data_IF_611550841985
#
_entry.id   IF_611550841985
#
_cell.length_a   1.000
_cell.length_b   1.000
_cell.length_c   1.000
_cell.angle_alpha   90.00
_cell.angle_beta   90.00
_cell.angle_gamma   90.00
#
_symmetry.space_group_name_H-M   'P 1'
#
loop_
_entity.id
_entity.type
_entity.pdbx_description
1 polymer ?
#
# COMPACT_ATOMS: atom_id res chain seq x y z
N UNK A 1 2.89 10.63 5.42
CA UNK A 1 1.52 10.71 6.18
C UNK A 1 1.69 10.99 7.80
N UNK A 2 2.22 10.14 8.32
CA UNK A 2 2.23 10.40 9.93
C UNK A 2 2.85 11.94 10.37
N UNK A 3 3.84 11.44 9.79
CA UNK A 3 4.70 13.14 10.51
C UNK A 3 3.62 14.26 10.05
N UNK A 4 3.38 14.79 8.88
CA UNK A 4 2.09 15.44 8.32
C UNK A 4 1.11 16.04 9.94
N UNK A 5 0.36 14.80 9.84
CA UNK A 5 -0.42 14.81 11.02
C UNK A 5 -0.49 15.31 12.23
N UNK A 6 1.26 14.44 13.09
CA UNK A 6 1.90 15.14 14.15
C UNK A 6 1.98 16.69 14.56
N UNK A 7 2.84 17.23 12.83
CA UNK A 7 2.85 18.79 12.80
C UNK A 7 2.00 19.32 12.67
N UNK A 8 0.39 18.88 12.47
CA UNK A 8 -0.82 19.94 12.49
C UNK A 8 -1.51 19.89 13.98
N UNK A 9 -0.96 18.85 14.48
CA UNK A 9 -1.47 18.90 16.55
C UNK A 9 -0.43 19.34 16.78
N UNK A 10 0.93 19.55 16.74
CA UNK A 10 2.03 19.97 18.21
C UNK A 10 2.20 21.42 17.63
N UNK A 11 2.27 21.72 16.53
CA UNK A 11 2.61 23.44 16.07
C UNK A 11 1.22 23.63 15.01
N UNK A 12 0.79 23.82 14.75
CA UNK A 12 -0.38 24.38 14.13
C UNK A 12 -0.26 25.88 13.72
N UNK A 13 0.84 26.91 14.28
CA UNK A 13 1.01 27.82 13.76
C UNK A 13 2.35 27.64 12.40
N UNK A 14 2.83 27.41 12.48
CA UNK A 14 4.40 26.62 12.12
C UNK A 14 3.49 25.51 11.09
N UNK A 15 2.41 24.45 11.15
CA UNK A 15 2.09 23.64 10.06
C UNK A 15 2.07 24.46 8.43
N UNK A 16 1.38 25.78 8.70
CA UNK A 16 1.08 26.46 7.83
C UNK A 16 2.40 26.95 7.09
N UNK A 17 3.47 27.23 7.39
CA UNK A 17 4.68 27.86 6.89
C UNK A 17 5.72 25.97 6.76
N UNK A 18 5.61 25.53 7.00
CA UNK A 18 6.11 24.06 6.59
C UNK A 18 5.39 23.18 5.20
N UNK A 19 4.31 23.03 5.52
CA UNK A 19 3.24 22.41 4.99
C UNK A 19 2.54 22.94 3.45
N UNK A 20 3.25 23.87 2.98
CA UNK A 20 2.49 25.06 1.92
C UNK A 20 2.76 24.08 0.41
N UNK A 21 1.69 24.36 -0.40
CA UNK A 21 1.13 23.70 -1.63
C UNK A 21 2.71 23.21 -2.49
N UNK A 22 3.25 24.12 -2.50
CA UNK A 22 4.47 24.04 -3.25
C UNK A 22 6.02 22.81 -2.31
N UNK A 23 5.85 23.07 -0.79
CA UNK A 23 6.80 22.55 -0.48
C UNK A 23 6.09 20.47 -0.13
N UNK A 24 4.57 20.70 -0.36
CA UNK A 24 3.78 19.73 -0.39
C UNK A 24 4.28 18.68 -1.81
N UNK A 25 4.11 19.61 -2.85
CA UNK A 25 4.19 18.91 -4.55
C UNK A 25 5.70 18.35 -4.20
N UNK A 26 6.77 19.34 -3.74
CA UNK A 26 8.69 18.98 -3.73
C UNK A 26 8.51 17.41 -3.29
N UNK A 27 7.53 16.74 -1.82
CA UNK A 27 7.77 16.11 -1.18
C UNK A 27 7.13 15.13 -1.79
N UNK A 28 5.92 14.87 -2.62
CA UNK A 28 5.79 13.84 -3.75
C UNK A 28 7.10 13.46 -4.35
N UNK A 29 7.02 14.79 -5.46
CA UNK A 29 7.91 14.38 -6.34
C UNK A 29 9.02 13.91 -5.71
N UNK A 30 10.09 14.35 -4.61
CA UNK A 30 11.00 13.44 -4.84
C UNK A 30 10.74 11.77 -3.48
N UNK A 31 9.64 11.53 -3.48
CA UNK A 31 9.25 10.43 -2.91
C UNK A 31 8.69 9.50 -3.94
N UNK A 32 7.97 9.72 -5.10
CA UNK A 32 7.75 9.76 -6.45
C UNK A 32 9.63 9.25 -7.03
N UNK A 33 10.53 9.96 -7.21
CA UNK A 33 11.88 9.91 -7.56
C UNK A 33 12.34 8.75 -7.19
N UNK A 34 12.44 8.85 -5.40
CA UNK A 34 12.83 7.67 -4.59
C UNK A 34 12.53 6.26 -4.88
N UNK A 35 11.22 6.40 -4.89
CA UNK A 35 10.16 4.80 -5.24
C UNK A 35 10.77 4.77 -6.73
N UNK A 36 10.68 5.43 -8.00
CA UNK A 36 11.44 4.77 -9.10
C UNK A 36 12.87 4.68 -9.08
N UNK A 37 13.71 4.96 -8.22
CA UNK A 37 15.11 4.71 -8.11
C UNK A 37 14.81 3.01 -7.45
N UNK A 38 14.58 3.00 -6.68
CA UNK A 38 14.62 1.82 -5.87
C UNK A 38 14.06 0.62 -7.54
N UNK A 39 12.83 0.88 -7.67
CA UNK A 39 12.18 -0.27 -9.14
C UNK A 39 13.39 -0.03 -10.18
N UNK A 40 14.09 0.79 -10.65
CA UNK A 40 14.93 0.09 -11.57
C UNK A 40 16.00 -0.43 -10.85
N UNK A 41 16.51 -0.25 -9.69
CA UNK A 41 17.56 -1.03 -9.19
C UNK A 41 17.24 -2.21 -9.16
N UNK A 42 16.62 -2.91 -9.28
CA UNK A 42 15.60 -4.63 -9.21
C UNK A 42 15.71 -4.57 -10.60
N UNK A 43 15.80 -4.04 -11.78
CA UNK A 43 15.94 -4.50 -13.30
C UNK A 43 17.36 -4.65 -13.63
N UNK A 44 18.31 -4.70 -12.45
CA UNK A 44 19.77 -4.64 -12.89
C UNK A 44 20.13 -6.08 -12.88
N UNK A 45 20.81 -6.08 -13.96
CA UNK A 45 21.45 -7.81 -13.68
C UNK A 45 22.09 -8.22 -12.41
N UNK A 46 21.72 -9.50 -11.55
CA UNK A 46 21.80 -9.76 -10.02
C UNK A 46 21.31 -8.95 -9.32
N UNK A 47 20.46 -7.64 -9.51
CA UNK A 47 20.08 -7.34 -8.44
C UNK A 47 18.31 -7.80 -8.52
N UNK A 48 17.79 -8.66 -9.40
CA UNK A 48 16.61 -8.89 -9.24
C UNK A 48 15.90 -9.76 -7.95
N UNK A 49 14.62 -9.30 -7.98
CA UNK A 49 13.48 -10.20 -7.23
C UNK A 49 12.83 -11.13 -7.74
N UNK A 50 13.07 -12.48 -7.61
CA UNK A 50 12.20 -13.23 -8.34
C UNK A 50 11.46 -14.42 -7.55
N UNK A 51 10.96 -14.92 -7.80
CA UNK A 51 10.34 -16.06 -7.38
C UNK A 51 10.98 -17.41 -7.17
N UNK A 52 11.55 -18.20 -6.57
CA UNK A 52 12.66 -19.32 -6.20
C UNK A 52 11.52 -20.48 -6.47
N UNK A 53 11.17 -21.45 -7.17
CA UNK A 53 10.31 -22.65 -7.22
C UNK A 53 10.32 -23.76 -6.71
N UNK A 54 12.09 -23.53 -6.41
CA UNK A 54 11.97 -24.93 -5.42
C UNK A 54 11.57 -24.54 -4.04
N UNK A 55 11.72 -23.38 -3.45
CA UNK A 55 11.62 -22.57 -2.06
C UNK A 55 10.38 -22.29 -1.83
N UNK A 56 9.62 -22.08 -3.04
CA UNK A 56 8.33 -21.23 -3.27
C UNK A 56 8.38 -20.31 -2.50
N UNK A 57 9.32 -19.21 -2.64
CA UNK A 57 9.60 -18.04 -1.69
C UNK A 57 9.75 -16.93 -2.60
N UNK A 58 10.15 -15.89 -2.35
CA UNK A 58 10.36 -14.48 -3.26
C UNK A 58 11.90 -13.72 -2.50
N UNK A 59 12.60 -14.71 -3.55
CA UNK A 59 14.42 -13.88 -2.43
C UNK A 59 14.80 -13.31 -3.76
N UNK A 60 15.69 -12.42 -3.09
CA UNK A 60 16.82 -11.64 -4.17
C UNK A 60 17.79 -12.40 -4.48
N UNK A 61 18.06 -12.19 -5.59
CA UNK A 61 20.00 -12.93 -6.37
C UNK A 61 20.72 -12.90 -5.33
N UNK A 62 21.54 -14.28 -5.31
CA UNK A 62 22.68 -14.31 -4.34
C UNK A 62 23.55 -13.55 -5.03
N UNK A 63 23.81 -12.62 -5.32
CA UNK A 63 24.60 -11.71 -6.19
C UNK A 63 24.86 -10.90 -5.06
N UNK A 64 25.78 -10.27 -5.05
CA UNK A 64 26.22 -9.16 -4.17
C UNK A 64 26.13 -7.76 -4.05
N UNK A 65 25.10 -7.99 -5.24
CA UNK A 65 24.20 -6.52 -5.40
C UNK A 65 22.68 -7.14 -4.61
N UNK A 66 22.08 -8.48 -4.82
CA UNK A 66 21.23 -8.72 -4.26
C UNK A 66 20.83 -8.62 -2.60
N UNK A 67 21.89 -9.66 -2.44
CA UNK A 67 22.40 -9.09 -1.16
C UNK A 67 22.48 -7.81 0.12
N UNK A 68 22.91 -7.28 -1.13
CA UNK A 68 22.86 -5.77 -0.79
C UNK A 68 21.64 -5.07 -0.49
N UNK A 69 20.86 -5.45 -1.25
CA UNK A 69 19.59 -5.02 -1.51
C UNK A 69 18.56 -5.57 -0.32
N UNK A 70 18.60 -6.84 -0.22
CA UNK A 70 17.72 -7.23 0.63
C UNK A 70 18.12 -7.01 2.42
N UNK A 71 19.93 -6.53 2.37
CA UNK A 71 20.11 -6.25 3.86
C UNK A 71 19.55 -4.75 4.13
N UNK A 72 19.37 -3.86 3.13
CA UNK A 72 19.58 -2.51 3.25
C UNK A 72 18.38 -1.95 2.89
N UNK A 73 17.30 -2.47 2.01
CA UNK A 73 16.30 -2.29 1.56
C UNK A 73 14.97 -2.90 2.15
N UNK A 74 15.30 -4.42 2.11
CA UNK A 74 13.99 -4.82 2.67
C UNK A 74 14.47 -5.13 4.46
N UNK A 75 15.10 -5.25 4.70
CA UNK A 75 15.21 -5.72 6.34
C UNK A 75 15.38 -3.66 6.90
N UNK A 76 16.62 -3.49 6.84
CA UNK A 76 16.85 -2.20 7.60
C UNK A 76 15.90 -0.71 7.39
N UNK A 77 15.61 -1.01 5.91
CA UNK A 77 14.84 0.35 6.02
C UNK A 77 13.40 0.16 6.31
N UNK A 78 12.62 -0.62 5.85
CA UNK A 78 11.64 -1.29 6.17
C UNK A 78 11.26 -1.28 7.94
N UNK A 79 12.32 -2.11 8.59
CA UNK A 79 12.14 -1.99 9.92
C UNK A 79 12.40 -0.14 10.68
N UNK A 80 13.21 0.36 10.25
CA UNK A 80 13.19 1.59 10.44
C UNK A 80 12.19 2.09 10.56
N UNK A 81 11.20 2.06 9.21
CA UNK A 81 10.31 2.71 8.67
C UNK A 81 8.68 1.96 9.77
N UNK A 82 8.84 1.10 10.16
CA UNK A 82 7.78 0.60 11.23
C UNK A 82 7.92 1.36 12.49
N UNK A 83 9.35 1.14 12.92
CA UNK A 83 9.47 1.60 14.42
C UNK A 83 10.13 2.96 14.63
N UNK A 84 9.24 3.82 13.44
CA UNK A 84 9.19 5.15 13.65
C UNK A 84 7.69 5.98 13.10
N UNK A 85 6.93 5.03 12.23
CA UNK A 85 6.20 5.23 12.18
C UNK A 85 5.12 5.06 12.77
N UNK A 86 5.14 3.89 13.38
CA UNK A 86 3.83 3.46 14.57
C UNK A 86 3.83 4.03 15.83
N UNK A 87 4.70 4.53 16.41
CA UNK A 87 5.00 5.17 17.40
C UNK A 87 4.35 6.76 17.08
N UNK A 88 5.20 7.38 16.07
CA UNK A 88 4.18 8.70 15.87
C UNK A 88 2.69 8.63 15.10
N UNK A 89 2.37 7.49 14.87
CA UNK A 89 0.90 7.61 14.45
C UNK A 89 -0.02 7.32 15.89
N UNK A 90 0.78 6.65 16.88
CA UNK A 90 -0.09 6.83 18.24
C UNK A 90 0.28 7.60 19.06
N UNK A 91 1.26 8.31 19.40
CA UNK A 91 1.39 10.04 19.45
C UNK A 91 0.35 10.49 18.97
N UNK A 92 0.15 10.50 17.47
CA UNK A 92 -0.44 11.24 17.03
C UNK A 92 -2.07 11.14 17.57
N UNK A 93 -2.73 10.14 17.94
CA UNK A 93 -4.12 9.75 18.17
C UNK A 93 -3.81 10.03 19.68
N UNK A 94 -2.87 9.74 20.30
CA UNK A 94 -2.91 10.12 22.19
C UNK A 94 -3.02 11.16 21.85
N UNK A 95 -2.03 12.63 21.22
CA UNK A 95 -2.45 13.78 21.39
C UNK A 95 -3.52 14.21 21.06
N UNK A 96 -4.41 13.74 20.00
CA UNK A 96 -5.48 14.21 19.75
C UNK A 96 -6.69 13.51 20.64
N UNK A 97 -6.97 12.71 21.36
CA UNK A 97 -7.48 12.52 22.48
C UNK A 97 -7.28 13.03 23.83
N UNK A 98 -5.87 13.85 24.28
CA UNK A 98 -6.02 14.56 24.85
C UNK A 98 -6.23 15.76 24.73
N UNK A 99 -6.13 16.55 23.41
CA UNK A 99 -6.94 17.70 23.22
C UNK A 99 -8.45 17.59 23.13
N UNK A 100 -8.75 16.42 22.72
CA UNK A 100 -10.37 16.55 22.78
C UNK A 100 -10.95 16.20 23.87
N UNK A 101 -10.24 15.65 25.16
CA UNK A 101 -10.87 15.89 26.64
C UNK A 101 -10.86 17.57 27.00
N UNK A 102 -9.77 18.39 26.66
CA UNK A 102 -9.98 19.68 27.52
C UNK A 102 -11.16 20.68 26.57
N UNK A 103 -11.58 20.15 25.56
CA UNK A 103 -12.09 20.87 25.02
C UNK A 103 -13.61 20.73 23.85
N UNK A 104 -14.63 21.25 24.74
CA UNK A 104 -15.77 20.34 23.62
C UNK A 104 -15.93 20.22 22.21
N UNK A 105 -15.67 21.53 21.43
CA UNK A 105 -15.11 21.96 20.44
C UNK A 105 -14.19 21.16 19.53
N UNK A 106 -13.28 20.64 20.03
CA UNK A 106 -12.24 19.54 19.82
C UNK A 106 -13.15 17.77 20.01
N UNK A 107 -14.22 18.04 20.73
CA UNK A 107 -14.35 16.43 20.35
C UNK A 107 -15.63 16.38 19.10
N UNK A 108 -16.17 17.49 19.07
CA UNK A 108 -16.86 17.19 17.22
C UNK A 108 -15.98 17.28 16.18
N UNK A 109 -14.82 18.14 16.34
CA UNK A 109 -13.58 17.78 15.44
C UNK A 109 -13.15 16.38 15.43
N UNK A 110 -12.51 16.07 16.76
CA UNK A 110 -12.45 14.77 17.02
C UNK A 110 -13.25 13.68 16.37
N UNK A 111 -14.69 13.52 16.72
CA UNK A 111 -15.38 12.67 15.90
C UNK A 111 -15.27 12.51 14.18
N UNK A 112 -15.04 13.83 13.35
CA UNK A 112 -15.21 13.45 12.08
C UNK A 112 -13.48 13.39 11.92
N UNK A 113 -12.34 13.25 12.55
CA UNK A 113 -10.97 12.81 12.56
C UNK A 113 -10.30 12.06 12.79
N UNK A 114 -10.79 11.07 13.76
CA UNK A 114 -10.42 10.13 14.46
C UNK A 114 -10.79 9.01 13.02
N UNK A 115 -11.65 8.80 12.37
CA UNK A 115 -11.36 7.62 11.38
C UNK A 115 -10.20 7.83 10.42
N UNK A 116 -9.80 9.09 10.27
CA UNK A 116 -8.52 9.17 9.34
C UNK A 116 -7.06 8.89 10.01
N UNK A 117 -7.09 8.96 11.20
CA UNK A 117 -6.08 8.80 11.88
C UNK A 117 -5.93 7.14 12.56
N UNK A 118 -7.23 6.43 12.43
CA UNK A 118 -7.16 5.16 12.50
C UNK A 118 -6.87 4.46 11.68
N UNK A 119 -7.73 4.98 10.34
CA UNK A 119 -6.72 4.58 9.11
C UNK A 119 -5.43 4.45 8.36
N UNK A 120 -4.51 5.31 9.17
CA UNK A 120 -3.39 5.27 8.93
C UNK A 120 -2.64 4.55 9.84
N UNK A 121 -3.04 4.17 11.34
CA UNK A 121 -2.29 3.61 12.25
C UNK A 121 -2.68 1.97 11.52
N UNK A 122 -3.77 1.75 11.07
CA UNK A 122 -4.18 0.22 10.89
C UNK A 122 -3.46 0.13 9.74
N UNK A 123 -3.20 0.78 8.71
CA UNK A 123 -2.45 1.31 7.30
C UNK A 123 -0.61 0.29 7.49
N UNK A 124 -0.41 1.65 8.77
CA UNK A 124 0.97 0.92 9.00
C UNK A 124 0.88 -0.44 9.83
N UNK A 125 0.19 -0.63 10.46
CA UNK A 125 -0.15 -2.14 10.92
C UNK A 125 -0.28 -3.50 10.01
N UNK A 126 -1.01 -3.13 9.35
CA UNK A 126 -0.83 -4.21 7.97
C UNK A 126 0.27 -4.59 7.15
N UNK A 127 0.73 -3.24 7.54
CA UNK A 127 1.92 -2.91 6.53
C UNK A 127 3.39 -4.04 7.29
N UNK A 128 2.99 -3.65 8.71
CA UNK A 128 4.00 -4.77 9.69
C UNK A 128 3.21 -5.65 9.85
N UNK A 129 2.52 -6.27 9.77
CA UNK A 129 1.93 -7.85 9.80
C UNK A 129 2.93 -8.26 8.97
N UNK A 130 2.12 -7.77 7.36
CA UNK A 130 3.29 -8.23 5.79
C UNK A 130 4.51 -8.45 5.95
N UNK A 131 5.25 -7.36 6.96
CA UNK A 131 6.80 -8.13 7.14
C UNK A 131 6.79 -8.54 7.80
N UNK A 132 6.38 -9.17 8.73
CA UNK A 132 6.55 -10.23 9.63
C UNK A 132 6.20 -11.53 8.91
N UNK A 133 5.35 -11.55 8.17
CA UNK A 133 4.90 -12.42 7.27
C UNK A 133 5.58 -13.00 6.49
N UNK A 134 6.92 -12.11 6.00
CA UNK A 134 7.73 -12.43 5.37
C UNK A 134 8.84 -12.87 5.92
N UNK A 135 9.07 -12.72 7.15
CA UNK A 135 10.26 -13.21 7.54
C UNK A 135 9.82 -14.69 8.44
N UNK A 136 8.69 -14.70 8.90
CA UNK A 136 7.93 -15.58 9.75
C UNK A 136 7.51 -17.09 8.63
N UNK A 137 7.68 -16.65 7.26
CA UNK A 137 7.68 -17.49 6.44
C UNK A 137 8.48 -18.63 6.13
N UNK A 138 9.84 -17.86 6.40
CA UNK A 138 11.31 -19.20 6.12
C UNK A 138 11.08 -20.18 7.25
N UNK A 139 10.42 -19.93 8.86
CA UNK A 139 10.50 -21.06 9.15
C UNK A 139 9.26 -22.37 9.05
N UNK A 140 8.96 -22.32 8.01
CA UNK A 140 7.62 -23.48 7.41
C UNK A 140 8.16 -24.38 6.21
N UNK A 141 8.29 -25.18 6.91
CA UNK A 141 8.87 -26.73 5.63
C UNK A 141 7.70 -26.84 4.68
N UNK A 142 6.28 -26.04 4.29
CA UNK A 142 5.48 -26.40 3.95
C UNK A 142 5.31 -25.20 3.01
N UNK A 143 5.38 -25.34 1.57
CA UNK A 143 5.63 -24.92 0.21
C UNK A 143 4.61 -23.89 -0.14
N UNK A 144 3.12 -24.52 -0.04
CA UNK A 144 1.72 -23.83 0.16
C UNK A 144 1.73 -22.62 1.21
N UNK A 145 2.59 -23.49 2.34
CA UNK A 145 1.98 -22.33 3.58
C UNK A 145 3.34 -21.10 3.14
N UNK A 146 4.62 -21.18 2.88
CA UNK A 146 5.17 -20.28 2.06
C UNK A 146 5.02 -19.26 1.35
N UNK A 147 4.30 -19.90 0.26
CA UNK A 147 3.51 -19.08 -0.60
C UNK A 147 2.31 -18.32 -0.27
N UNK A 148 1.85 -18.67 0.55
CA UNK A 148 0.44 -18.27 1.32
C UNK A 148 0.72 -16.89 1.88
N UNK A 149 1.67 -17.40 2.68
CA UNK A 149 2.28 -16.30 3.69
C UNK A 149 3.00 -15.14 3.06
N UNK A 150 3.75 -15.25 2.33
CA UNK A 150 4.46 -14.26 1.78
C UNK A 150 3.57 -13.31 0.18
N UNK A 151 3.00 -13.78 -0.43
CA UNK A 151 1.92 -13.71 -1.52
C UNK A 151 0.91 -12.84 -1.19
N UNK A 152 -0.15 -13.67 -0.31
CA UNK A 152 -1.76 -13.24 0.28
C UNK A 152 -1.38 -11.80 1.63
N UNK A 153 -0.26 -12.15 1.97
CA UNK A 153 0.10 -10.77 2.89
C UNK A 153 0.67 -9.75 2.32
N UNK A 154 1.27 -9.72 1.33
CA UNK A 154 1.91 -8.38 0.09
C UNK A 154 0.30 -7.83 -0.72
N UNK A 155 -0.46 -9.18 -1.03
CA UNK A 155 -1.43 -8.60 -1.78
C UNK A 155 -2.55 -7.88 -0.89
N UNK A 156 -3.08 -8.55 0.33
CA UNK A 156 -3.70 -7.82 1.31
C UNK A 156 -3.00 -7.00 1.97
N UNK A 157 -1.84 -5.74 2.23
CA UNK A 157 -1.05 -5.03 1.90
C UNK A 157 -1.45 -4.09 1.05
N UNK A 158 -1.20 -4.45 -0.15
CA UNK A 158 -1.61 -3.49 -1.43
C UNK A 158 -3.01 -3.01 -1.31
N UNK A 159 -4.12 -3.34 -1.00
CA UNK A 159 -5.05 -3.53 -0.90
C UNK A 159 -5.78 -2.81 0.21
N UNK A 160 -5.00 -2.99 1.48
CA UNK A 160 -5.43 -2.11 2.42
C UNK A 160 -5.81 -0.57 2.72
N UNK A 161 -4.92 0.11 1.74
CA UNK A 161 -5.46 1.68 1.63
C UNK A 161 -6.86 1.32 1.39
N UNK A 162 -7.42 1.00 0.25
CA UNK A 162 -8.81 1.24 -0.13
C UNK A 162 -9.91 0.63 0.54
N UNK A 163 -9.27 -0.67 1.21
CA UNK A 163 -10.49 -1.06 1.85
C UNK A 163 -10.50 -0.66 3.30
N UNK A 164 -9.78 -0.51 3.88
CA UNK A 164 -9.42 0.55 5.10
C UNK A 164 -10.31 1.44 5.16
N UNK A 165 -9.96 2.84 3.79
CA UNK A 165 -10.79 3.92 3.36
C UNK A 165 -12.84 3.51 3.21
N UNK A 166 -12.68 2.47 2.54
CA UNK A 166 -14.31 1.91 2.33
C UNK A 166 -14.70 2.11 3.89
N UNK A 167 -14.16 1.44 4.39
CA UNK A 167 -14.91 0.90 6.29
C UNK A 167 -14.80 1.96 7.05
N UNK A 168 -13.92 2.52 7.61
CA UNK A 168 -13.56 3.60 8.31
C UNK A 168 -14.35 5.12 7.79
N UNK A 169 -14.17 5.63 6.77
CA UNK A 169 -14.27 6.70 5.80
C UNK A 169 -15.53 6.93 5.21
N UNK A 170 -17.12 7.29 6.22
CA UNK A 170 -17.88 7.60 5.77
C UNK A 170 -18.53 8.05 4.23
N UNK A 171 -18.02 9.36 4.46
CA UNK A 171 -17.47 10.73 3.22
C UNK A 171 -17.21 9.83 2.26
N UNK A 172 -16.20 9.14 1.98
CA UNK A 172 -15.67 8.15 0.81
C UNK A 172 -16.65 7.14 -0.20
N UNK A 173 -17.11 6.42 1.51
CA UNK A 173 -18.58 5.69 1.09
C UNK A 173 -19.61 5.93 0.49
N UNK A 174 -20.01 7.08 0.72
CA UNK A 174 -21.28 7.53 0.37
C UNK A 174 -20.50 8.45 -1.10
N UNK A 175 -19.68 8.36 -1.75
CA UNK A 175 -19.15 8.87 -2.63
C UNK A 175 -18.92 7.80 -3.71
N UNK A 176 -18.21 6.61 -3.18
CA UNK A 176 -18.06 5.59 -3.97
C UNK A 176 -19.76 4.66 -4.25
N UNK A 177 -20.75 5.18 -3.16
CA UNK A 177 -21.82 4.43 -3.33
C UNK A 177 -23.14 5.58 -4.01
N UNK A 178 -22.50 6.55 -4.26
CA UNK A 178 -23.31 7.60 -5.56
C UNK A 178 -22.79 7.37 -6.89
N UNK A 179 -21.29 7.23 -6.70
CA UNK A 179 -20.75 6.92 -8.12
C UNK A 179 -21.64 5.07 -8.75
N UNK A 180 -21.69 4.29 -8.13
CA UNK A 180 -22.37 2.86 -8.37
C UNK A 180 -23.77 3.39 -8.66
N UNK A 181 -24.88 4.29 -7.80
CA UNK A 181 -25.97 4.44 -7.89
C UNK A 181 -26.52 5.27 -9.70
N UNK A 182 -25.22 6.09 -9.61
CA UNK A 182 -25.54 6.84 -10.94
C UNK A 182 -24.99 5.87 -11.86
N UNK A 183 -23.83 4.84 -11.90
CA UNK A 183 -23.73 3.99 -13.02
C UNK A 183 -24.71 3.08 -13.20
N UNK A 184 -25.87 2.58 -11.84
CA UNK A 184 -26.83 1.83 -12.21
C UNK A 184 -27.56 2.53 -12.49
N UNK A 185 -28.01 3.99 -12.65
CA UNK A 185 -28.88 4.79 -13.14
C UNK A 185 -28.79 5.23 -14.81
N UNK A 186 -27.13 5.02 -14.86
CA UNK A 186 -27.22 5.26 -16.38
C UNK A 186 -27.42 4.33 -17.36
N UNK A 187 -26.78 2.56 -16.41
CA UNK A 187 -27.20 1.35 -17.37
C UNK A 187 -28.56 1.03 -17.61
N UNK A 188 -29.65 1.90 -16.97
CA UNK A 188 -31.43 1.80 -17.23
C UNK A 188 -31.37 2.48 -18.13
N UNK A 189 -30.73 3.81 -18.67
CA UNK A 189 -30.95 4.77 -19.56
C UNK A 189 -30.34 5.13 -21.03
N UNK A 190 -29.67 4.05 -21.27
CA UNK A 190 -28.84 3.98 -22.59
C UNK A 190 -28.91 3.05 -23.36
N UNK A 191 -29.72 2.14 -24.25
CA UNK A 191 -29.64 2.68 -25.48
C UNK A 191 -29.26 3.81 -26.12
N UNK A 192 -28.12 3.78 -26.27
CA UNK A 192 -27.07 5.10 -27.95
C UNK A 192 -27.23 6.40 -27.58
N UNK A 193 -26.32 7.21 -28.32
CA UNK A 193 -24.83 7.65 -27.24
C UNK A 193 -25.03 9.14 -28.27
N UNK A 194 -24.30 10.18 -26.78
CA UNK A 194 -23.85 11.35 -27.04
C UNK A 194 -22.64 11.71 -26.08
N UNK A 195 -21.37 12.01 -26.53
CA UNK A 195 -20.56 12.29 -26.01
C UNK A 195 -21.02 13.90 -25.11
N UNK A 196 -20.54 14.57 -24.05
CA UNK A 196 -20.23 15.51 -24.21
C UNK A 196 -19.57 15.56 -22.65
N UNK A 197 -18.28 15.95 -23.36
CA UNK A 197 -17.34 16.42 -22.36
C UNK A 197 -16.81 17.85 -21.81
N UNK A 198 -17.34 17.88 -20.33
CA UNK A 198 -16.55 19.11 -19.53
C UNK A 198 -17.15 19.45 -18.50
N UNK A 199 -16.54 20.05 -17.43
CA UNK A 199 -17.10 19.85 -16.11
C UNK A 199 -16.89 19.63 -14.91
N UNK A 200 -16.23 18.44 -14.57
CA UNK A 200 -15.15 18.16 -13.17
C UNK A 200 -13.79 17.89 -13.20
N UNK A 201 -13.44 18.96 -14.33
CA UNK A 201 -11.73 18.61 -14.84
C UNK A 201 -10.62 19.85 -13.61
N UNK A 202 -10.32 19.54 -12.28
CA UNK A 202 -8.86 19.90 -12.00
C UNK A 202 -8.07 19.20 -10.87
N UNK A 203 -9.25 19.92 -10.02
CA UNK A 203 -8.79 19.60 -8.60
C UNK A 203 -9.06 18.26 -7.59
N UNK A 204 -9.81 16.73 -8.35
CA UNK A 204 -9.66 15.81 -8.21
C UNK A 204 -8.73 14.65 -8.77
N UNK A 205 -8.10 15.19 -10.02
CA UNK A 205 -7.26 14.62 -11.01
C UNK A 205 -5.95 14.33 -10.14
N UNK A 206 -5.23 15.00 -9.67
CA UNK A 206 -4.11 14.80 -10.10
C UNK A 206 -3.51 13.77 -8.49
N UNK A 207 -4.50 14.10 -7.31
CA UNK A 207 -4.25 12.75 -5.88
C UNK A 207 -4.70 11.69 -6.74
N UNK A 208 -5.73 11.55 -7.23
CA UNK A 208 -6.51 10.16 -7.57
C UNK A 208 -6.12 9.88 -8.82
N UNK A 209 -5.32 9.94 -9.80
CA UNK A 209 -4.96 9.57 -11.04
C UNK A 209 -3.43 8.86 -11.06
N UNK A 210 -2.57 9.31 -9.85
CA UNK A 210 -1.50 9.23 -9.99
C UNK A 210 -0.98 7.46 -8.55
N UNK A 211 -1.79 7.50 -8.18
CA UNK A 211 -1.83 6.73 -7.05
C UNK A 211 -2.67 5.53 -7.54
N UNK A 212 -3.87 5.71 -8.43
CA UNK A 212 -4.19 4.81 -9.66
C UNK A 212 -3.39 4.07 -10.29
N UNK A 213 -2.43 5.31 -11.22
CA UNK A 213 -1.87 4.56 -12.47
C UNK A 213 -0.55 3.88 -11.61
N UNK A 214 0.28 4.30 -11.00
CA UNK A 214 1.15 3.70 -10.27
C UNK A 214 0.83 2.56 -9.24
N UNK A 215 -0.70 2.46 -8.90
CA UNK A 215 -1.19 0.75 -8.23
C UNK A 215 -1.52 0.38 -9.28
N UNK A 216 -1.95 0.60 -10.51
CA UNK A 216 -2.10 -0.31 -11.65
C UNK A 216 -0.90 -0.56 -12.16
N UNK A 217 -0.09 0.15 -12.08
CA UNK A 217 1.54 -0.17 -13.01
C UNK A 217 2.56 -1.33 -12.08
N UNK A 218 2.41 -1.21 -10.49
CA UNK A 218 2.65 -2.41 -9.52
C UNK A 218 1.86 -3.60 -9.58
N UNK A 219 0.33 -3.31 -9.85
CA UNK A 219 -0.49 -4.59 -9.82
C UNK A 219 -0.74 -5.14 -11.21
N UNK A 220 -0.40 -4.66 -12.26
CA UNK A 220 -0.17 -4.94 -13.90
C UNK A 220 1.40 -5.74 -13.38
N UNK A 221 2.72 -5.38 -12.73
CA UNK A 221 3.93 -5.86 -12.69
C UNK A 221 3.59 -7.01 -11.73
N UNK A 222 2.93 -6.59 -10.64
CA UNK A 222 2.39 -7.40 -9.72
C UNK A 222 1.60 -8.85 -10.37
N UNK A 223 0.94 -8.61 -11.57
CA UNK A 223 -0.15 -9.71 -11.94
C UNK A 223 0.34 -10.29 -13.08
N UNK A 224 1.24 -9.71 -13.55
CA UNK A 224 2.15 -10.09 -14.70
C UNK A 224 3.20 -11.49 -13.99
N UNK A 225 3.76 -11.04 -12.92
CA UNK A 225 4.50 -11.87 -12.26
C UNK A 225 3.46 -12.73 -11.25
N UNK A 226 2.65 -13.22 -11.23
CA UNK A 226 1.67 -13.76 -10.08
C UNK A 226 1.20 -14.52 -11.79
N UNK A 227 0.90 -14.31 -12.91
CA UNK A 227 0.78 -15.29 -14.02
C UNK A 227 1.66 -16.18 -13.98
N UNK A 228 3.34 -15.31 -14.38
CA UNK A 228 3.95 -16.12 -14.71
C UNK A 228 4.51 -16.82 -12.85
N UNK A 229 4.02 -16.91 -12.05
CA UNK A 229 4.17 -17.74 -10.76
C UNK A 229 3.07 -18.70 -10.86
N UNK A 230 2.07 -17.91 -10.96
CA UNK A 230 0.97 -19.08 -10.95
C UNK A 230 0.79 -20.29 -11.98
N UNK A 231 1.84 -20.05 -12.98
CA UNK A 231 2.24 -20.73 -13.96
C UNK A 231 3.53 -21.53 -13.66
N UNK A 232 4.26 -21.07 -12.96
CA UNK A 232 5.19 -22.03 -12.62
C UNK A 232 5.41 -22.47 -10.98
N UNK A 233 4.11 -22.00 -10.74
CA UNK A 233 3.84 -23.07 -9.45
C UNK A 233 3.05 -23.72 -9.65
N UNK A 234 2.29 -23.92 -10.65
CA UNK A 234 1.41 -24.99 -11.12
C UNK A 234 1.98 -26.03 -12.05
N UNK A 235 3.19 -25.56 -13.11
CA UNK A 235 4.36 -26.14 -13.47
C UNK A 235 5.07 -27.02 -12.24
N UNK A 236 5.38 -26.12 -11.28
CA UNK A 236 6.13 -27.02 -9.77
C UNK A 236 5.39 -28.26 -9.42
N UNK A 237 4.21 -27.77 -9.56
CA UNK A 237 2.91 -28.75 -9.14
C UNK A 237 3.08 -29.96 -9.94
N UNK A 238 2.83 -29.73 -11.36
CA UNK A 238 2.66 -30.70 -12.35
C UNK A 238 3.88 -31.66 -12.21
N UNK A 239 5.14 -31.05 -11.74
CA UNK A 239 6.70 -32.00 -12.37
C UNK A 239 6.49 -32.63 -10.50
N UNK A 240 6.24 -31.94 -9.84
CA UNK A 240 6.38 -32.97 -8.20
C UNK A 240 5.29 -33.95 -8.27
N UNK A 241 3.75 -33.85 -9.15
CA UNK A 241 2.97 -34.41 -8.57
C UNK A 241 2.97 -36.20 -9.96
N UNK A 242 4.55 -36.01 -11.12
CA UNK A 242 4.79 -37.15 -11.44
C UNK A 242 5.43 -38.17 -10.67
N UNK A 243 6.07 -37.45 -9.52
CA UNK A 243 7.30 -38.67 -9.26
C UNK A 243 6.61 -39.17 -8.11
N UNK A 244 4.92 -38.75 -7.58
CA UNK A 244 4.25 -40.10 -6.56
C UNK A 244 3.37 -40.87 -7.45
N UNK A 245 3.73 -41.27 -9.02
CA UNK A 245 2.98 -42.12 -9.72
C UNK A 245 4.19 -42.93 -10.50
N UNK A 246 5.35 -42.66 -9.80
CA UNK A 246 6.02 -44.06 -10.59
C UNK A 246 6.65 -45.14 -9.56
N UNK A 247 6.29 -45.21 -8.56
CA UNK A 247 6.21 -46.38 -7.52
C UNK A 247 5.35 -46.92 -7.16
#
# INVERSE_FOLDING_TARGET
MSLNRLTSLIVPTSYLKIFTPRNTAVIVIATWAFSFTTCSMLLIDGCNFNFIGSEAEFAFSDSRCGQLIARYVDIAYNTVLVVTVIPIDILSLFLLHKFAKKRAECTRYLRKEKPWFIQTLLNSLVFACMLVSFHVAVFFDNALARFMMTTVAWELWLMSPQIIALILLQDTRRAYLQLFGCLKKKTTNVVDPVMDESAMSLRKSVFRSSITLCHLNIILLSNQGLLNIQLKFLEAAENNGIDELKD
#
